data_IF_452780469536
#
_entry.id   IF_452780469536
#
_cell.length_a   1.000
_cell.length_b   1.000
_cell.length_c   1.000
_cell.angle_alpha   90.00
_cell.angle_beta   90.00
_cell.angle_gamma   90.00
#
_symmetry.space_group_name_H-M   'P 1'
#
loop_
_entity.id
_entity.type
_entity.pdbx_description
1 polymer ?
#
# COMPACT_ATOMS: atom_id res chain seq x y z
N UNK A 1 -9.65 -8.69 -38.45
CA UNK A 1 -9.41 -7.93 -37.61
C UNK A 1 -7.90 -7.71 -37.77
N UNK A 2 -7.43 -6.84 -37.62
CA UNK A 2 -5.78 -6.91 -37.53
C UNK A 2 -5.11 -5.42 -36.62
N UNK A 3 -4.03 -6.10 -36.34
CA UNK A 3 -3.59 -5.24 -35.11
C UNK A 3 -3.07 -3.90 -35.84
N UNK A 4 -3.02 -2.50 -35.22
CA UNK A 4 -2.49 -1.37 -36.03
C UNK A 4 -0.94 -0.97 -35.79
N UNK A 5 -0.31 -1.55 -36.17
CA UNK A 5 0.86 -0.93 -35.87
C UNK A 5 1.34 0.42 -36.18
N UNK A 6 2.21 1.19 -35.76
CA UNK A 6 2.56 2.59 -35.74
C UNK A 6 3.26 2.83 -37.55
N UNK A 7 3.97 3.74 -37.94
CA UNK A 7 4.87 4.08 -39.02
C UNK A 7 6.50 3.24 -39.22
N UNK A 8 6.91 2.99 -37.75
CA UNK A 8 7.79 2.38 -37.86
C UNK A 8 8.04 1.18 -37.03
N UNK A 9 6.32 0.19 -37.16
CA UNK A 9 6.09 -1.15 -36.89
C UNK A 9 6.20 -1.09 -35.69
N UNK A 10 5.66 -0.38 -34.45
CA UNK A 10 5.84 -0.56 -32.94
C UNK A 10 4.17 0.02 -32.36
N UNK A 11 4.29 -0.86 -31.63
CA UNK A 11 2.51 -0.48 -30.40
C UNK A 11 3.18 -0.62 -29.23
N UNK A 12 2.37 0.41 -28.70
CA UNK A 12 2.65 0.95 -27.40
C UNK A 12 1.55 -0.51 -26.86
N UNK A 13 2.51 -0.80 -25.74
CA UNK A 13 1.71 -1.88 -24.35
C UNK A 13 1.71 -1.18 -23.04
N UNK A 14 0.59 -1.23 -22.43
CA UNK A 14 0.48 -1.10 -21.24
C UNK A 14 0.71 -2.46 -20.29
N UNK A 15 1.70 -2.44 -19.35
CA UNK A 15 2.04 -3.55 -18.74
C UNK A 15 1.03 -2.76 -16.94
N UNK A 16 0.19 -4.01 -16.74
CA UNK A 16 -0.88 -4.14 -15.58
C UNK A 16 -0.52 -5.41 -14.92
N UNK A 17 -0.48 -5.09 -13.61
CA UNK A 17 -0.85 -6.43 -12.66
C UNK A 17 -1.90 -7.06 -12.58
N UNK A 18 -1.92 -8.07 -12.61
CA UNK A 18 -3.70 -8.84 -12.77
C UNK A 18 -4.13 -9.04 -11.07
N UNK A 19 -3.54 -8.64 -10.07
CA UNK A 19 -4.18 -8.98 -9.04
C UNK A 19 -4.26 -7.13 -8.70
N UNK A 20 -3.56 -6.57 -8.44
CA UNK A 20 -3.62 -5.32 -8.06
C UNK A 20 -4.05 -4.23 -8.94
N UNK A 21 -4.52 -4.06 -10.36
CA UNK A 21 -4.30 -3.28 -11.51
C UNK A 21 -3.69 -2.12 -11.44
N UNK A 22 -2.04 -2.34 -10.72
CA UNK A 22 -1.41 -1.23 -10.67
C UNK A 22 -0.33 -1.69 -12.07
N UNK A 23 -0.23 0.43 -12.99
CA UNK A 23 0.25 -0.44 -14.07
C UNK A 23 1.32 -0.52 -13.65
N UNK A 24 2.65 -0.98 -14.64
CA UNK A 24 3.83 -1.39 -13.92
C UNK A 24 4.43 -0.75 -14.69
N UNK A 25 4.50 -0.90 -16.08
CA UNK A 25 5.30 -0.13 -17.16
C UNK A 25 4.45 -0.04 -18.47
N UNK A 26 4.93 1.08 -19.65
CA UNK A 26 4.76 0.75 -21.08
C UNK A 26 6.25 0.46 -21.28
N UNK A 27 5.90 -0.12 -22.90
CA UNK A 27 7.32 -0.78 -23.61
C UNK A 27 7.00 -0.26 -25.02
N UNK A 28 7.44 -0.56 -25.33
CA UNK A 28 6.76 -0.84 -27.04
C UNK A 28 7.12 -2.50 -27.62
N UNK A 29 6.30 -2.76 -28.49
CA UNK A 29 6.17 -4.39 -29.11
C UNK A 29 6.03 -4.09 -30.67
N UNK A 30 6.99 -4.86 -31.54
CA UNK A 30 6.67 -5.11 -32.80
C UNK A 30 5.79 -6.08 -33.27
N UNK A 31 5.57 -6.38 -34.38
CA UNK A 31 5.17 -7.95 -34.75
C UNK A 31 5.18 -9.19 -34.15
N UNK A 32 6.84 -9.21 -33.88
CA UNK A 32 7.68 -9.98 -34.00
C UNK A 32 7.71 -10.39 -32.14
N UNK A 33 7.42 -9.24 -31.02
CA UNK A 33 7.54 -9.32 -29.64
C UNK A 33 6.41 -9.51 -29.06
N UNK A 34 4.98 -9.13 -29.74
CA UNK A 34 3.87 -9.61 -29.61
C UNK A 34 3.54 -11.42 -29.88
N UNK A 35 3.97 -11.77 -31.14
CA UNK A 35 4.33 -13.36 -31.45
C UNK A 35 5.16 -14.24 -30.22
N UNK A 36 6.11 -13.84 -29.89
CA UNK A 36 7.35 -14.41 -28.57
C UNK A 36 6.30 -14.09 -27.20
N UNK A 37 5.68 -13.04 -27.57
CA UNK A 37 4.56 -12.80 -26.20
C UNK A 37 3.44 -13.54 -25.56
N UNK A 38 2.84 -14.26 -26.92
CA UNK A 38 1.75 -15.30 -27.16
C UNK A 38 2.74 -16.72 -27.03
N UNK A 39 3.36 -16.55 -27.36
CA UNK A 39 4.16 -18.06 -27.84
C UNK A 39 4.44 -18.39 -25.99
N UNK A 40 5.51 -17.33 -25.59
CA UNK A 40 6.06 -18.01 -24.59
C UNK A 40 5.49 -18.17 -23.25
N UNK A 41 4.18 -16.91 -23.28
CA UNK A 41 3.54 -16.98 -21.92
C UNK A 41 4.10 -15.93 -21.19
N UNK A 42 5.24 -14.83 -21.52
CA UNK A 42 6.02 -13.97 -20.78
C UNK A 42 5.97 -12.80 -21.96
N UNK A 43 6.46 -11.47 -21.43
CA UNK A 43 6.43 -10.43 -21.81
C UNK A 43 7.32 -10.11 -22.82
N UNK A 44 7.55 -9.92 -23.97
CA UNK A 44 8.24 -9.73 -24.80
C UNK A 44 8.70 -8.04 -25.83
N UNK A 45 9.56 -6.99 -25.25
CA UNK A 45 9.21 -5.66 -25.58
C UNK A 45 10.70 -5.85 -27.13
N UNK A 46 10.26 -4.50 -27.46
CA UNK A 46 11.28 -4.20 -28.55
C UNK A 46 12.08 -2.74 -28.43
N UNK A 47 13.27 -2.59 -27.89
CA UNK A 47 13.70 -1.39 -27.37
C UNK A 47 14.26 -0.91 -28.60
N UNK A 48 13.73 0.79 -28.85
CA UNK A 48 14.20 1.56 -29.85
C UNK A 48 15.13 1.94 -30.02
N UNK A 49 16.00 1.84 -29.12
CA UNK A 49 17.32 2.71 -29.31
C UNK A 49 18.18 1.26 -29.00
N UNK A 50 18.34 0.42 -29.15
CA UNK A 50 19.00 -1.12 -29.55
C UNK A 50 18.55 -1.66 -30.16
N UNK A 51 17.41 -1.43 -31.32
CA UNK A 51 16.38 -2.09 -32.45
C UNK A 51 16.98 -3.57 -32.02
N UNK A 52 16.04 -4.31 -31.21
CA UNK A 52 16.51 -5.49 -30.54
C UNK A 52 14.97 -6.11 -29.77
N UNK A 53 14.45 -7.32 -30.00
CA UNK A 53 13.72 -7.54 -28.81
C UNK A 53 14.51 -8.27 -27.79
N UNK A 54 14.06 -7.66 -26.97
CA UNK A 54 14.16 -8.87 -24.97
C UNK A 54 12.93 -8.90 -24.65
N UNK A 55 13.61 -10.18 -23.54
CA UNK A 55 12.30 -10.71 -22.78
C UNK A 55 12.53 -9.54 -21.25
N UNK A 56 11.33 -9.33 -20.63
CA UNK A 56 11.41 -8.75 -19.61
C UNK A 56 11.83 -9.84 -18.38
N UNK A 57 12.99 -9.37 -17.36
CA UNK A 57 13.51 -10.00 -16.12
C UNK A 57 14.40 -11.33 -17.10
N UNK A 58 15.07 -11.03 -18.53
CA UNK A 58 16.14 -12.18 -18.91
C UNK A 58 17.32 -12.66 -17.79
N UNK A 59 17.51 -11.21 -17.39
CA UNK A 59 19.08 -10.92 -16.66
C UNK A 59 18.65 -11.05 -15.42
N UNK A 60 18.00 -10.06 -14.77
CA UNK A 60 17.46 -9.90 -13.22
C UNK A 60 16.42 -11.01 -12.55
N UNK A 61 15.93 -12.00 -13.41
CA UNK A 61 14.96 -12.57 -12.98
C UNK A 61 13.31 -12.21 -12.87
N UNK A 62 13.37 -10.90 -12.89
CA UNK A 62 12.25 -9.84 -12.38
C UNK A 62 11.42 -10.55 -13.80
N UNK A 63 10.55 -11.31 -14.19
CA UNK A 63 9.97 -11.71 -15.41
C UNK A 63 8.33 -11.23 -15.21
N UNK A 64 7.66 -11.30 -15.70
CA UNK A 64 6.35 -10.87 -16.65
C UNK A 64 5.69 -12.37 -17.41
N UNK A 65 4.84 -12.81 -16.16
CA UNK A 65 3.91 -13.62 -16.91
C UNK A 65 2.63 -13.48 -17.34
N UNK A 66 2.22 -13.64 -18.90
CA UNK A 66 1.21 -13.40 -19.04
C UNK A 66 -0.32 -14.00 -18.44
N UNK A 67 -1.14 -13.17 -18.44
CA UNK A 67 -2.71 -13.50 -18.16
C UNK A 67 -3.65 -13.37 -18.86
N UNK A 68 -3.33 -11.89 -19.54
CA UNK A 68 -4.71 -11.51 -20.37
C UNK A 68 -4.13 -10.43 -21.42
N UNK A 69 -4.21 -10.32 -22.79
CA UNK A 69 -4.28 -9.03 -23.16
C UNK A 69 -5.17 -8.68 -24.26
N UNK A 70 -5.70 -7.30 -23.61
CA UNK A 70 -6.55 -6.77 -24.42
C UNK A 70 -6.50 -5.67 -25.01
N UNK A 71 -6.86 -5.66 -26.17
CA UNK A 71 -6.60 -4.58 -27.21
C UNK A 71 -7.57 -3.25 -27.14
N UNK A 72 -7.52 -1.99 -27.70
CA UNK A 72 -8.25 -0.99 -27.09
C UNK A 72 -8.99 -0.64 -28.54
N UNK A 73 -10.12 0.03 -28.90
CA UNK A 73 -10.97 0.60 -29.84
C UNK A 73 -10.41 0.78 -31.21
N UNK A 74 -9.21 1.21 -31.16
CA UNK A 74 -8.41 1.58 -32.34
C UNK A 74 -7.45 0.78 -32.99
N UNK A 75 -7.55 -0.59 -32.08
CA UNK A 75 -6.66 -1.33 -32.32
C UNK A 75 -5.21 -1.24 -32.55
N UNK A 76 -4.58 -0.41 -31.99
CA UNK A 76 -3.19 -0.21 -31.94
C UNK A 76 -2.46 0.67 -30.63
N UNK A 77 -2.99 -0.20 -29.54
CA UNK A 77 -2.51 -0.48 -28.04
C UNK A 77 -3.01 -1.21 -27.63
N UNK A 78 -1.81 -2.29 -26.63
CA UNK A 78 -2.52 -3.31 -25.38
C UNK A 78 -2.43 -2.93 -24.29
N UNK A 79 -3.41 -3.48 -23.86
CA UNK A 79 -2.87 -3.56 -22.09
C UNK A 79 -3.08 -5.40 -21.87
N UNK A 80 -1.68 -5.63 -21.14
CA UNK A 80 -1.74 -6.81 -21.01
C UNK A 80 -1.52 -6.86 -19.34
N UNK A 81 -2.04 -8.01 -19.03
CA UNK A 81 -2.20 -8.01 -17.48
C UNK A 81 -1.27 -9.02 -17.29
N UNK A 82 -0.41 -9.43 -15.84
CA UNK A 82 0.57 -10.23 -16.08
C UNK A 82 0.73 -10.56 -14.44
N UNK A 83 1.58 -11.46 -14.05
CA UNK A 83 1.89 -11.64 -12.76
C UNK A 83 3.63 -11.11 -12.69
N UNK A 84 3.85 -10.35 -12.03
CA UNK A 84 5.07 -9.73 -11.71
C UNK A 84 5.88 -10.82 -10.83
N UNK A 85 6.86 -10.97 -11.08
CA UNK A 85 7.97 -12.32 -10.67
C UNK A 85 8.91 -11.01 -10.48
N UNK A 86 9.30 -11.58 -8.70
CA UNK A 86 10.76 -10.99 -8.00
C UNK A 86 10.21 -9.54 -7.78
N UNK A 87 8.89 -9.00 -8.05
CA UNK A 87 8.49 -8.44 -7.21
C UNK A 87 8.60 -6.83 -7.88
N UNK A 88 9.54 -6.27 -8.86
CA UNK A 88 9.59 -5.57 -9.22
C UNK A 88 9.41 -5.43 -10.97
N UNK A 89 9.27 -4.18 -11.85
CA UNK A 89 9.36 -4.37 -12.79
C UNK A 89 10.29 -2.75 -13.34
N UNK A 90 10.42 -2.11 -12.56
CA UNK A 90 11.57 -1.29 -12.90
C UNK A 90 12.74 -1.96 -12.61
N UNK A 91 14.14 -0.87 -13.27
CA UNK A 91 15.47 -1.12 -12.95
C UNK A 91 16.03 -0.36 -11.87
N UNK A 92 15.45 0.32 -11.22
CA UNK A 92 15.53 1.27 -10.17
C UNK A 92 15.18 0.35 -8.83
N UNK A 93 14.81 -0.24 -9.01
CA UNK A 93 14.07 -1.08 -7.74
C UNK A 93 12.85 -1.25 -7.31
N UNK A 94 11.91 -0.23 -8.42
CA UNK A 94 10.46 -0.01 -7.97
C UNK A 94 9.61 -1.11 -8.11
N UNK A 95 8.04 -1.49 -7.77
CA UNK A 95 7.48 -2.29 -8.38
C UNK A 95 6.55 -1.85 -9.76
N UNK A 96 6.48 -0.84 -10.15
CA UNK A 96 6.01 0.11 -10.74
C UNK A 96 7.17 1.13 -11.14
N UNK A 97 7.73 1.46 -12.88
CA UNK A 97 8.10 2.28 -13.54
C UNK A 97 7.21 4.04 -13.25
N UNK A 98 6.23 4.00 -12.14
CA UNK A 98 5.54 5.15 -11.91
C UNK A 98 5.72 5.31 -10.52
N UNK A 99 6.92 5.06 -10.34
CA UNK A 99 7.39 5.61 -8.06
C UNK A 99 7.54 7.55 -8.43
N UNK A 100 7.18 8.07 -9.19
CA UNK A 100 7.16 9.54 -9.20
C UNK A 100 6.08 10.20 -9.48
N UNK A 101 5.74 10.68 -8.59
CA UNK A 101 4.70 12.02 -9.00
C UNK A 101 5.06 13.51 -9.44
N UNK A 102 4.79 13.87 -10.47
CA UNK A 102 4.96 15.18 -10.79
C UNK A 102 4.11 16.17 -10.36
N UNK A 103 4.56 17.15 -8.94
CA UNK A 103 4.35 18.15 -8.57
C UNK A 103 3.76 19.20 -9.52
N UNK A 104 2.83 20.70 -8.59
CA UNK A 104 2.55 21.74 -9.32
C UNK A 104 3.84 22.33 -9.69
N UNK A 105 5.23 22.44 -9.08
CA UNK A 105 6.25 23.07 -9.22
C UNK A 105 6.94 22.17 -9.89
N UNK A 106 6.79 21.27 -11.31
CA UNK A 106 7.62 20.50 -11.64
C UNK A 106 8.63 19.68 -11.60
N UNK A 107 8.45 19.72 -10.15
CA UNK A 107 9.53 18.13 -9.39
C UNK A 107 8.60 17.31 -9.15
N UNK A 108 9.76 16.13 -9.01
CA UNK A 108 9.42 14.61 -8.40
C UNK A 108 9.59 14.86 -7.05
N UNK A 109 8.32 13.79 -6.85
CA UNK A 109 8.30 13.38 -5.29
C UNK A 109 8.28 12.01 -5.59
N UNK A 110 9.05 10.98 -5.14
CA UNK A 110 9.26 9.58 -4.67
C UNK A 110 8.05 9.17 -4.40
N UNK A 111 7.01 8.27 -4.91
CA UNK A 111 5.80 8.10 -3.89
C UNK A 111 5.76 6.52 -3.62
N UNK A 112 6.87 5.72 -4.42
CA UNK A 112 6.73 4.24 -4.19
C UNK A 112 8.21 3.82 -2.97
N UNK A 113 8.34 2.71 -2.55
CA UNK A 113 10.00 1.86 -1.84
C UNK A 113 10.25 1.30 -3.07
N UNK A 114 11.25 0.88 -3.21
CA UNK A 114 12.43 0.02 -3.39
C UNK A 114 12.38 -1.22 -3.17
N UNK A 115 11.94 -2.41 -3.76
CA UNK A 115 11.70 -3.63 -3.56
C UNK A 115 13.11 -4.62 -3.90
N UNK A 116 13.70 -4.04 -4.71
CA UNK A 116 15.18 -4.73 -4.21
C UNK A 116 16.54 -3.16 -4.72
N UNK A 117 17.69 -3.59 -4.44
CA UNK A 117 19.02 -2.16 -4.58
C UNK A 117 19.43 -3.11 -6.03
N UNK A 118 19.12 -1.86 -6.81
CA UNK A 118 19.25 -1.84 -8.49
C UNK A 118 21.35 -2.27 -8.21
N UNK A 119 22.05 -1.88 -7.27
CA UNK A 119 23.68 -1.57 -7.57
C UNK A 119 23.66 -3.42 -7.50
N UNK A 120 23.31 -4.09 -6.19
CA UNK A 120 23.16 -5.66 -6.17
C UNK A 120 22.86 -6.79 -7.82
N UNK A 121 21.54 -5.88 -8.26
CA UNK A 121 21.22 -6.69 -9.48
C UNK A 121 21.94 -6.87 -11.00
N UNK A 122 22.05 -5.56 -10.86
CA UNK A 122 23.15 -4.88 -12.26
C UNK A 122 24.14 -4.22 -12.27
N UNK A 123 25.03 -4.06 -10.57
CA UNK A 123 26.04 -4.01 -10.49
C UNK A 123 25.66 -2.49 -10.51
N UNK A 124 27.16 -1.66 -10.21
CA UNK A 124 27.08 -0.33 -9.76
C UNK A 124 27.10 0.66 -10.94
N UNK A 125 26.18 1.59 -11.75
CA UNK A 125 26.53 1.83 -12.73
C UNK A 125 27.92 3.23 -12.92
N UNK A 126 29.08 2.57 -14.28
CA UNK A 126 29.84 3.51 -14.40
C UNK A 126 29.27 5.20 -14.71
N UNK A 127 30.06 6.07 -13.24
CA UNK A 127 29.66 7.57 -13.62
C UNK A 127 30.31 7.92 -14.76
N UNK A 128 29.05 8.63 -15.87
CA UNK A 128 29.96 9.83 -16.36
C UNK A 128 30.46 10.73 -16.07
N UNK A 129 31.77 11.04 -16.07
CA UNK A 129 32.86 11.77 -15.90
C UNK A 129 32.13 13.15 -15.90
N UNK A 130 32.17 14.28 -14.78
CA UNK A 130 33.58 14.97 -14.48
C UNK A 130 33.33 15.96 -12.84
N UNK A 131 34.62 17.12 -12.69
CA UNK A 131 35.67 16.40 -12.41
C UNK A 131 35.39 16.60 -10.77
N UNK A 132 36.69 15.93 -10.15
CA UNK A 132 37.04 15.64 -8.83
C UNK A 132 37.36 16.65 -8.32
N UNK A 133 37.45 17.39 -7.26
CA UNK A 133 38.26 17.95 -6.08
C UNK A 133 38.34 17.05 -4.79
N UNK A 134 39.95 16.62 -4.66
CA UNK A 134 40.02 15.83 -3.70
C UNK A 134 39.47 15.97 -2.31
N UNK A 135 39.24 15.04 -1.48
CA UNK A 135 39.91 15.51 0.18
C UNK A 135 39.80 13.94 0.89
N UNK A 136 40.85 13.63 1.63
CA UNK A 136 41.40 12.22 1.61
C UNK A 136 40.63 11.38 2.73
N UNK A 137 40.75 10.02 2.42
CA UNK A 137 40.51 9.12 3.67
C UNK A 137 40.21 9.26 4.84
N UNK A 138 39.34 8.80 5.87
CA UNK A 138 39.59 7.80 6.84
C UNK A 138 38.92 7.22 7.14
N UNK A 139 39.04 5.60 7.24
CA UNK A 139 38.67 4.19 7.66
C UNK A 139 38.50 4.81 9.00
N UNK A 140 37.12 4.16 9.50
CA UNK A 140 36.89 3.48 10.86
C UNK A 140 35.70 2.50 10.74
N UNK A 141 36.52 1.59 11.17
CA UNK A 141 35.91 0.01 11.24
C UNK A 141 34.96 0.11 12.35
N UNK A 142 33.65 -0.28 11.84
CA UNK A 142 32.49 -0.44 12.32
C UNK A 142 32.57 -1.07 13.97
N UNK A 143 32.02 -0.53 14.74
CA UNK A 143 32.22 -1.62 16.08
C UNK A 143 30.54 -2.69 16.06
N UNK A 144 30.63 -3.52 16.49
CA UNK A 144 29.74 -4.62 16.86
C UNK A 144 28.30 -3.93 17.31
N UNK A 145 27.79 -2.95 17.67
CA UNK A 145 26.70 -2.21 17.80
C UNK A 145 26.09 -1.73 16.74
N UNK A 146 26.37 -1.43 15.84
CA UNK A 146 25.71 -1.18 14.27
C UNK A 146 24.34 -2.10 13.83
N UNK A 147 25.52 -3.30 14.21
CA UNK A 147 24.74 -4.27 13.17
C UNK A 147 23.58 -4.94 13.89
N UNK A 148 23.17 -4.64 15.10
CA UNK A 148 21.64 -4.96 15.99
C UNK A 148 20.89 -3.89 15.54
N UNK A 149 21.35 -2.24 15.72
CA UNK A 149 20.20 -1.12 15.40
C UNK A 149 20.03 -1.59 13.32
N UNK A 150 20.56 -1.92 12.55
CA UNK A 150 20.09 -2.01 11.50
C UNK A 150 18.94 -3.12 11.62
N UNK A 151 18.66 -4.25 11.95
CA UNK A 151 17.92 -5.36 12.17
C UNK A 151 16.69 -5.43 12.52
N UNK A 152 16.87 -4.24 13.40
CA UNK A 152 15.36 -3.88 14.21
C UNK A 152 14.92 -2.18 13.10
N UNK A 153 15.89 -1.92 12.47
CA UNK A 153 14.94 -0.59 11.78
C UNK A 153 14.61 -1.68 10.63
N UNK A 154 14.94 -2.49 9.81
CA UNK A 154 14.79 -2.99 8.83
C UNK A 154 13.15 -4.39 9.00
N UNK A 155 13.41 -4.86 10.22
CA UNK A 155 12.13 -5.19 10.66
C UNK A 155 11.17 -4.35 11.13
N UNK A 156 11.01 -2.87 11.88
CA UNK A 156 9.80 -2.27 11.89
C UNK A 156 9.42 -1.73 10.36
N UNK A 157 10.22 -1.26 8.92
CA UNK A 157 10.13 -0.78 8.19
C UNK A 157 9.17 -2.22 7.37
N UNK A 158 9.66 -3.31 7.49
CA UNK A 158 8.58 -4.35 6.81
C UNK A 158 7.37 -4.55 7.38
N UNK A 159 7.53 -4.66 8.97
CA UNK A 159 6.24 -3.83 9.17
C UNK A 159 5.30 -2.76 8.93
N UNK A 160 5.38 -2.02 8.91
CA UNK A 160 5.56 -0.58 8.19
C UNK A 160 4.73 -0.97 6.89
N UNK A 161 5.66 -1.68 5.66
CA UNK A 161 5.35 -1.33 4.78
C UNK A 161 3.76 -3.02 5.01
N UNK A 162 4.22 -3.89 5.84
CA UNK A 162 2.73 -5.07 5.70
C UNK A 162 1.08 -4.64 5.83
N UNK A 163 1.85 -3.74 7.06
CA UNK A 163 0.53 -2.80 7.58
C UNK A 163 -0.26 -1.71 6.73
N UNK A 164 0.45 -1.25 5.61
CA UNK A 164 0.58 -0.67 4.93
C UNK A 164 -0.55 -0.83 3.58
N UNK A 165 0.17 -1.95 3.37
CA UNK A 165 -0.49 -3.42 2.37
C UNK A 165 -1.95 -3.48 2.80
N UNK A 166 -1.97 -4.01 4.22
CA UNK A 166 -3.41 -4.55 4.73
C UNK A 166 -4.48 -3.20 4.50
N UNK A 167 -4.04 -1.83 5.59
CA UNK A 167 -5.02 -1.26 5.89
C UNK A 167 -5.29 -0.36 4.51
N UNK A 168 -4.26 -0.35 3.34
CA UNK A 168 -4.55 -0.49 1.85
C UNK A 168 -5.75 -1.00 1.10
N UNK A 169 -5.75 -1.81 1.63
CA UNK A 169 -6.49 -2.88 0.67
C UNK A 169 -7.92 -2.89 1.69
N UNK A 170 -8.41 -3.27 3.02
CA UNK A 170 -9.33 -2.62 3.16
C UNK A 170 -9.70 -1.36 3.37
N UNK A 171 -9.23 -0.08 2.74
CA UNK A 171 -9.41 0.97 2.79
C UNK A 171 -10.28 1.29 1.16
N UNK A 172 -9.33 0.57 0.05
CA UNK A 172 -9.91 0.70 -1.35
C UNK A 172 -10.83 -0.25 -1.38
N UNK A 173 -11.49 -1.31 -0.67
CA UNK A 173 -12.91 -2.32 -0.76
C UNK A 173 -13.79 -0.83 -0.81
N UNK A 174 -13.93 -0.60 1.24
CA UNK A 174 -14.38 0.01 1.38
C UNK A 174 -15.20 1.57 0.30
N UNK A 175 -13.47 2.02 0.16
CA UNK A 175 -14.27 3.07 -1.38
C UNK A 175 -14.81 2.35 -2.36
N UNK A 176 -14.94 1.43 -3.03
CA UNK A 176 -14.99 0.42 -3.92
C UNK A 176 -16.81 0.60 -3.16
N UNK A 177 -17.42 0.30 -2.07
CA UNK A 177 -18.72 -0.12 -1.61
C UNK A 177 -19.19 1.45 -1.30
N UNK A 178 -18.44 2.43 -1.09
CA UNK A 178 -19.00 3.80 -1.58
C UNK A 178 -19.44 4.43 -2.51
N UNK A 179 -18.96 4.28 -3.47
CA UNK A 179 -18.67 4.21 -5.01
C UNK A 179 -19.48 3.47 -5.93
N UNK A 180 -19.67 2.30 -5.56
CA UNK A 180 -20.86 1.48 -6.14
C UNK A 180 -22.19 1.14 -5.04
N UNK A 181 -23.12 1.25 -5.47
CA UNK A 181 -24.49 0.91 -4.28
C UNK A 181 -24.35 -0.25 -4.72
N UNK A 182 -24.27 -0.87 -3.53
CA UNK A 182 -24.56 -2.56 -2.97
C UNK A 182 -25.13 -2.46 -1.82
N UNK A 183 -26.17 -1.79 -1.60
CA UNK A 183 -26.81 -1.58 -0.43
C UNK A 183 -27.76 -2.89 0.00
N UNK A 184 -28.15 -3.22 -1.21
CA UNK A 184 -29.10 -4.88 -0.80
C UNK A 184 -28.10 -5.79 -0.72
N UNK A 185 -26.73 -5.99 -0.21
CA UNK A 185 -25.70 -7.46 -0.53
C UNK A 185 -25.17 -7.55 0.59
N UNK A 186 -24.92 -5.91 0.70
CA UNK A 186 -23.89 -4.91 1.97
C UNK A 186 -24.18 -4.30 2.71
N UNK A 187 -23.62 -4.55 4.21
CA UNK A 187 -24.30 -3.93 5.21
C UNK A 187 -23.68 -2.51 5.20
N UNK A 188 -21.96 -3.33 4.73
CA UNK A 188 -21.24 -1.57 5.14
C UNK A 188 -21.52 -0.64 3.56
N UNK A 189 -21.90 -0.89 2.48
CA UNK A 189 -22.17 -0.30 1.23
C UNK A 189 -23.57 0.44 1.66
N UNK A 190 -24.42 -0.20 2.63
CA UNK A 190 -25.88 0.81 2.84
C UNK A 190 -25.54 1.84 4.05
N UNK A 191 -24.35 1.64 4.67
CA UNK A 191 -23.87 2.56 5.81
C UNK A 191 -23.31 3.84 4.96
N UNK A 192 -22.47 3.35 4.52
CA UNK A 192 -21.74 4.34 3.36
C UNK A 192 -22.73 5.63 2.21
N UNK A 193 -24.09 4.98 1.67
CA UNK A 193 -25.10 5.29 1.02
C UNK A 193 -25.75 6.43 1.82
N UNK A 194 -25.82 6.04 3.12
CA UNK A 194 -26.83 6.39 4.14
C UNK A 194 -25.92 7.99 4.60
N UNK A 195 -24.86 8.32 4.14
CA UNK A 195 -23.79 9.92 4.34
C UNK A 195 -23.91 10.10 5.79
N UNK A 196 -24.63 9.51 7.01
CA UNK A 196 -24.50 9.76 8.22
C UNK A 196 -23.58 9.99 9.14
N UNK A 197 -22.72 10.97 9.26
CA UNK A 197 -21.00 10.74 9.87
C UNK A 197 -21.41 10.83 11.22
N UNK A 198 -22.59 11.07 12.14
CA UNK A 198 -22.82 10.96 13.34
C UNK A 198 -23.17 10.16 13.90
N UNK A 199 -23.74 8.79 12.97
CA UNK A 199 -24.59 7.39 13.46
C UNK A 199 -22.62 7.01 13.45
N UNK A 200 -22.23 7.15 12.37
CA UNK A 200 -20.65 6.39 12.39
C UNK A 200 -19.75 6.82 13.61
N UNK A 201 -19.70 7.98 14.26
CA UNK A 201 -19.08 8.45 14.87
C UNK A 201 -19.75 7.87 16.56
N UNK A 202 -20.76 7.80 16.91
CA UNK A 202 -21.55 7.12 18.07
C UNK A 202 -21.05 5.63 18.00
N UNK A 203 -20.87 5.06 16.54
CA UNK A 203 -20.40 3.50 16.81
C UNK A 203 -18.83 3.55 16.80
N UNK A 204 -18.23 4.06 16.49
CA UNK A 204 -16.94 4.45 16.81
C UNK A 204 -16.42 4.89 18.20
N UNK A 205 -17.35 5.68 18.81
CA UNK A 205 -17.14 5.49 20.52
C UNK A 205 -17.69 4.73 21.21
N UNK A 206 -18.59 3.69 20.78
CA UNK A 206 -18.89 2.50 21.62
C UNK A 206 -17.67 1.59 21.40
N UNK A 207 -17.24 1.42 20.38
CA UNK A 207 -15.93 0.54 19.98
C UNK A 207 -14.54 0.64 20.39
N UNK A 208 -14.76 2.37 20.98
CA UNK A 208 -13.20 3.29 21.32
C UNK A 208 -13.63 2.84 22.52
N UNK A 209 -14.90 3.21 23.30
CA UNK A 209 -14.84 2.05 24.84
C UNK A 209 -14.68 0.56 25.34
N UNK A 210 -15.18 0.18 23.93
CA UNK A 210 -14.56 -1.55 24.58
C UNK A 210 -12.86 -1.83 24.63
N UNK A 211 -12.64 -1.44 23.34
CA UNK A 211 -11.14 -1.91 23.12
C UNK A 211 -10.30 -0.80 24.67
N UNK A 212 -10.83 0.16 25.12
CA UNK A 212 -10.60 1.07 26.40
C UNK A 212 -10.28 -0.05 27.80
N UNK A 213 -11.60 -0.73 27.49
CA UNK A 213 -12.14 -2.12 28.43
C UNK A 213 -11.24 -2.87 28.55
N UNK A 214 -10.72 -3.11 27.22
CA UNK A 214 -10.21 -4.34 27.37
C UNK A 214 -8.46 -3.81 27.70
N UNK A 215 -8.17 -2.61 27.73
CA UNK A 215 -6.57 -2.19 28.25
C UNK A 215 -6.95 -2.43 29.67
N UNK A 216 -7.96 -1.66 30.27
CA UNK A 216 -8.30 -1.69 31.84
C UNK A 216 -8.58 -3.13 32.27
N UNK A 217 -8.67 -3.93 31.47
CA UNK A 217 -9.25 -5.79 31.98
C UNK A 217 -10.81 -5.33 32.77
N UNK A 218 -11.84 -4.21 32.33
CA UNK A 218 -13.04 -3.76 32.44
C UNK A 218 -14.02 -4.89 31.68
N UNK A 219 -13.28 -4.95 30.41
CA UNK A 219 -13.55 -5.82 29.25
C UNK A 219 -13.09 -6.80 28.78
N UNK A 220 -13.78 -8.38 28.65
CA UNK A 220 -13.05 -9.06 28.14
C UNK A 220 -14.00 -10.54 27.95
N UNK A 221 -13.90 -10.87 26.65
CA UNK A 221 -14.83 -12.06 26.20
C UNK A 221 -14.12 -13.50 25.88
N UNK A 222 -13.09 -13.13 26.13
CA UNK A 222 -12.16 -14.68 26.07
C UNK A 222 -10.69 -14.20 26.58
N UNK A 223 -10.08 -13.90 25.92
CA UNK A 223 -8.66 -13.16 26.51
C UNK A 223 -8.00 -12.06 25.84
N UNK A 224 -7.29 -11.20 26.86
CA UNK A 224 -6.12 -10.09 26.37
C UNK A 224 -6.30 -10.02 24.90
N UNK A 225 -5.53 -11.07 24.55
CA UNK A 225 -5.13 -11.09 22.75
C UNK A 225 -6.29 -11.01 21.87
N UNK A 226 -7.31 -12.06 22.61
CA UNK A 226 -8.48 -12.02 21.17
C UNK A 226 -9.43 -11.00 21.17
N UNK A 227 -9.27 -10.60 22.10
CA UNK A 227 -10.57 -9.67 22.83
C UNK A 227 -9.78 -7.81 22.19
N UNK A 228 -8.39 -7.47 22.52
CA UNK A 228 -7.78 -6.73 21.48
C UNK A 228 -7.75 -6.50 20.14
N UNK A 229 -7.68 -7.95 19.56
CA UNK A 229 -7.80 -7.96 18.04
C UNK A 229 -8.96 -8.02 17.80
N UNK A 230 -10.19 -8.41 17.94
CA UNK A 230 -11.28 -7.74 17.76
C UNK A 230 -11.39 -6.33 18.12
N UNK A 231 -11.71 -5.76 19.08
CA UNK A 231 -11.97 -4.18 19.34
C UNK A 231 -11.04 -3.61 18.52
N UNK A 232 -9.73 -3.78 18.55
CA UNK A 232 -8.92 -2.96 17.80
C UNK A 232 -9.44 -3.31 16.31
N UNK A 233 -9.83 -4.35 15.73
CA UNK A 233 -10.33 -4.49 14.69
C UNK A 233 -11.74 -3.59 14.03
N UNK A 234 -12.73 -3.65 14.87
CA UNK A 234 -13.97 -2.61 14.74
C UNK A 234 -13.75 -1.44 14.91
N UNK A 235 -12.36 -0.90 15.73
CA UNK A 235 -12.23 0.28 15.73
C UNK A 235 -11.36 0.72 14.66
N UNK A 236 -10.71 0.38 13.79
CA UNK A 236 -10.13 0.67 12.68
C UNK A 236 -11.64 0.35 11.16
N UNK A 237 -12.48 -0.55 11.60
CA UNK A 237 -13.21 -0.61 10.72
C UNK A 237 -14.23 1.05 10.34
N UNK A 238 -14.51 1.31 11.74
CA UNK A 238 -15.08 2.79 11.74
C UNK A 238 -14.40 4.02 11.63
N UNK A 239 -13.43 3.73 11.70
CA UNK A 239 -12.16 4.68 11.60
C UNK A 239 -12.21 5.33 9.55
N UNK A 240 -12.23 3.59 9.30
CA UNK A 240 -12.04 3.63 7.76
C UNK A 240 -13.42 4.02 7.01
N UNK A 241 -14.47 3.69 7.64
CA UNK A 241 -16.03 4.36 7.39
C UNK A 241 -16.34 5.52 7.42
N UNK A 242 -15.47 6.01 8.32
CA UNK A 242 -15.80 7.66 8.56
C UNK A 242 -14.64 8.49 7.62
N UNK A 243 -13.18 7.71 7.26
CA UNK A 243 -12.15 8.41 6.86
C UNK A 243 -13.27 8.43 4.79
N UNK A 244 -13.86 7.31 4.73
CA UNK A 244 -14.78 7.05 3.15
C UNK A 244 -15.28 7.72 2.91
N UNK A 245 -16.56 7.84 3.91
CA UNK A 245 -17.72 8.85 4.13
C UNK A 245 -17.04 10.21 3.94
N UNK A 246 -15.98 11.08 4.31
CA UNK A 246 -15.17 12.14 4.04
C UNK A 246 -14.57 12.48 3.14
N UNK A 247 -14.62 11.17 1.88
CA UNK A 247 -13.54 11.07 0.96
C UNK A 247 -12.08 11.06 1.14
N UNK A 248 -11.47 11.23 2.26
CA UNK A 248 -9.87 11.60 2.43
C UNK A 248 -9.06 10.71 2.09
N UNK A 249 -8.45 11.22 1.17
CA UNK A 249 -7.28 10.38 0.59
C UNK A 249 -6.74 9.63 1.67
N UNK A 250 -6.00 8.08 1.65
CA UNK A 250 -5.29 7.61 2.46
C UNK A 250 -4.15 8.11 2.97
N UNK A 251 -3.07 8.56 1.96
CA UNK A 251 -2.22 9.31 1.78
C UNK A 251 -2.42 11.15 2.75
N UNK A 252 -3.50 11.34 3.19
CA UNK A 252 -3.88 12.40 4.12
C UNK A 252 -3.86 11.97 5.69
N UNK A 253 -4.27 11.07 5.91
CA UNK A 253 -4.03 10.10 7.46
C UNK A 253 -3.25 8.91 8.01
N UNK A 254 -2.32 8.73 6.34
CA UNK A 254 -1.33 7.73 6.80
C UNK A 254 -1.53 6.64 7.95
N UNK A 255 -2.95 6.10 8.33
CA UNK A 255 -3.37 5.00 9.26
C UNK A 255 -2.49 3.98 9.52
N UNK A 256 -1.63 3.64 8.51
CA UNK A 256 -0.46 2.70 8.99
C UNK A 256 1.02 3.29 9.49
N UNK A 257 0.88 4.16 9.59
CA UNK A 257 1.56 5.06 10.34
C UNK A 257 1.47 5.65 11.58
N UNK A 258 0.10 5.99 11.63
CA UNK A 258 -0.11 6.00 13.42
C UNK A 258 -0.54 5.11 13.72
N UNK A 259 -0.92 4.08 13.56
CA UNK A 259 -1.42 3.10 14.31
C UNK A 259 0.49 2.34 14.85
N UNK A 260 1.11 2.04 14.16
CA UNK A 260 2.39 1.59 13.98
C UNK A 260 3.54 2.91 15.14
N UNK A 261 3.25 4.31 14.95
CA UNK A 261 3.70 5.38 15.82
C UNK A 261 2.98 4.99 17.42
N UNK A 262 1.54 4.68 17.21
CA UNK A 262 0.65 4.26 18.72
C UNK A 262 1.85 2.58 19.26
N UNK A 263 1.41 1.97 18.36
CA UNK A 263 2.33 0.34 19.07
C UNK A 263 4.01 0.75 19.52
N UNK A 264 4.90 1.95 18.92
CA UNK A 264 6.00 2.02 19.40
C UNK A 264 6.25 2.88 20.38
N UNK A 265 4.99 3.47 20.60
CA UNK A 265 4.91 4.64 21.81
C UNK A 265 4.59 4.15 23.02
N UNK A 266 4.62 3.36 23.84
CA UNK A 266 4.55 3.01 25.48
C UNK A 266 3.94 3.96 26.09
N UNK A 267 2.57 4.33 26.22
CA UNK A 267 2.06 5.35 27.43
C UNK A 267 1.13 4.94 28.58
N UNK A 268 0.74 5.68 29.63
CA UNK A 268 0.30 4.85 30.80
C UNK A 268 -1.38 4.82 30.10
N UNK A 269 -1.88 4.06 31.12
CA UNK A 269 -3.45 4.30 30.67
C UNK A 269 -4.25 5.54 30.97
N UNK A 270 -3.69 6.37 31.85
CA UNK A 270 -4.56 7.80 31.58
C UNK A 270 -4.26 8.71 30.15
N UNK A 271 -2.87 8.05 29.31
CA UNK A 271 -2.82 9.31 28.12
C UNK A 271 -3.22 8.65 27.22
N UNK A 272 -4.06 7.32 27.34
CA UNK A 272 -4.80 6.64 26.42
C UNK A 272 -6.36 6.77 26.92
N UNK A 273 -6.31 7.13 27.74
CA UNK A 273 -8.42 7.23 28.11
C UNK A 273 -8.04 9.04 27.53
N UNK A 274 -7.08 10.13 27.72
CA UNK A 274 -7.23 11.22 26.95
C UNK A 274 -6.98 11.73 25.60
N UNK A 275 -6.16 10.32 25.06
CA UNK A 275 -5.80 10.15 23.80
C UNK A 275 -7.51 9.70 22.89
N UNK A 276 -8.46 8.79 23.78
CA UNK A 276 -9.62 8.72 23.38
C UNK A 276 -10.26 9.90 23.01
N UNK A 277 -10.20 10.59 23.97
CA UNK A 277 -11.38 12.16 24.30
C UNK A 277 -10.59 13.26 23.34
N UNK A 278 -9.51 13.08 23.16
CA UNK A 278 -9.26 13.92 22.14
C UNK A 278 -9.40 13.55 20.69
N UNK A 279 -9.21 12.43 20.32
CA UNK A 279 -9.75 11.38 18.81
C UNK A 279 -11.27 11.70 18.57
N UNK A 280 -11.87 11.64 19.67
CA UNK A 280 -13.57 11.63 19.39
C UNK A 280 -14.04 12.86 19.22
N UNK A 281 -13.23 14.22 19.98
CA UNK A 281 -13.54 15.58 19.91
C UNK A 281 -12.99 16.25 18.59
N UNK A 282 -11.98 15.17 17.72
CA UNK A 282 -11.75 15.83 16.87
C UNK A 282 -12.07 15.47 15.58
N UNK A 283 -13.25 14.02 16.03
CA UNK A 283 -14.21 14.05 14.72
C UNK A 283 -14.86 13.99 15.38
N UNK A 284 -15.94 14.42 16.01
CA UNK A 284 -17.08 15.38 15.89
C UNK A 284 -17.04 16.84 15.40
N UNK A 285 -15.90 17.06 14.50
CA UNK A 285 -15.95 18.27 13.66
C UNK A 285 -16.02 17.87 12.12
N UNK A 286 -16.53 19.03 11.17
CA UNK A 286 -16.61 18.82 10.20
C UNK A 286 -15.29 19.10 9.28
N UNK A 287 -14.33 19.83 10.01
CA UNK A 287 -13.21 20.13 9.46
C UNK A 287 -12.56 19.17 9.37
N UNK A 288 -11.57 19.22 7.63
CA UNK A 288 -10.74 18.00 7.60
C UNK A 288 -8.93 17.43 7.95
N UNK A 289 -8.54 19.17 8.36
CA UNK A 289 -7.67 19.13 9.43
C UNK A 289 -7.72 18.08 10.72
N UNK A 290 -9.02 18.46 11.32
CA UNK A 290 -9.18 18.00 12.96
C UNK A 290 -9.74 16.34 12.17
N UNK A 291 -10.72 16.52 11.41
CA UNK A 291 -10.80 14.64 10.94
C UNK A 291 -9.42 13.52 10.92
N UNK A 292 -8.43 14.24 9.96
CA UNK A 292 -7.19 13.83 10.23
C UNK A 292 -6.88 13.48 11.34
N UNK A 293 -6.47 14.54 12.78
CA UNK A 293 -5.81 14.11 13.62
C UNK A 293 -6.78 13.07 14.41
N UNK A 294 -8.31 13.40 14.06
CA UNK A 294 -9.20 12.17 15.05
C UNK A 294 -8.85 11.15 14.37
N UNK A 295 -8.50 10.70 13.11
CA UNK A 295 -8.36 9.66 12.89
C UNK A 295 -7.10 8.98 13.06
N UNK A 296 -6.17 9.93 13.01
CA UNK A 296 -4.88 9.54 13.86
C UNK A 296 -4.71 8.81 15.10
N UNK A 297 -5.65 9.83 15.52
CA UNK A 297 -5.28 9.32 17.19
C UNK A 297 -6.23 8.39 17.38
N UNK A 298 -6.91 7.57 16.92
CA UNK A 298 -7.80 6.12 16.33
C UNK A 298 -7.16 4.86 16.58
N UNK A 299 -6.18 5.62 15.09
CA UNK A 299 -5.10 4.41 14.83
C UNK A 299 -3.93 3.96 15.48
N UNK A 300 -4.02 4.86 16.66
CA UNK A 300 -2.65 5.09 17.05
C UNK A 300 -2.95 4.13 18.57
N UNK A 301 -4.29 4.43 19.01
CA UNK A 301 -5.01 3.84 20.24
C UNK A 301 -5.11 2.10 20.02
N UNK A 302 -5.41 1.64 18.61
CA UNK A 302 -5.08 -0.01 17.99
C UNK A 302 -3.77 -0.30 18.36
N UNK A 303 -2.79 0.72 17.70
CA UNK A 303 -1.20 0.37 17.91
C UNK A 303 -0.55 0.15 19.13
N UNK A 304 -1.28 1.25 20.46
CA UNK A 304 -1.06 0.96 21.75
C UNK A 304 -2.06 -0.81 22.81
N UNK A 305 -2.56 -0.50 21.78
CA UNK A 305 -3.76 -1.64 22.39
C UNK A 305 -2.39 -3.08 22.40
N UNK A 306 -2.06 -3.12 20.82
CA UNK A 306 -1.31 -4.51 20.35
C UNK A 306 -0.11 -4.55 21.14
N UNK A 307 0.49 -3.21 21.58
CA UNK A 307 1.85 -3.38 22.31
C UNK A 307 1.18 -4.28 23.83
N UNK A 308 0.61 -3.35 24.32
CA UNK A 308 0.14 -3.44 25.94
C UNK A 308 -0.43 -5.24 25.93
N UNK A 309 -0.97 -5.84 24.44
CA UNK A 309 -1.41 -7.06 24.66
C UNK A 309 -0.02 -8.23 24.11
N UNK A 310 0.85 -7.49 23.66
CA UNK A 310 2.05 -8.29 23.30
C UNK A 310 2.10 -8.63 21.54
N UNK A 311 1.04 -7.99 21.09
CA UNK A 311 0.32 -8.59 20.05
C UNK A 311 0.93 -8.04 18.14
N UNK A 312 1.42 -8.32 17.05
CA UNK A 312 1.55 -7.77 16.26
C UNK A 312 0.93 -6.56 16.17
N UNK A 313 1.60 -5.63 15.49
CA UNK A 313 0.03 -4.39 15.24
C UNK A 313 -0.41 -4.79 13.61
N UNK A 314 0.05 -5.73 13.61
CA UNK A 314 -0.50 -6.31 11.84
C UNK A 314 -2.21 -7.52 12.48
N UNK A 315 -2.09 -7.58 13.65
CA UNK A 315 -3.09 -8.90 13.88
C UNK A 315 -4.47 -7.93 13.68
N UNK A 316 -4.87 -6.77 14.42
CA UNK A 316 -6.21 -5.99 13.96
C UNK A 316 -6.29 -6.05 12.25
N UNK A 317 -5.66 -5.54 11.16
CA UNK A 317 -5.91 -5.77 10.61
C UNK A 317 -6.32 -6.85 9.50
N UNK A 318 -5.70 -7.92 9.92
CA UNK A 318 -5.31 -9.10 9.50
C UNK A 318 -6.75 -9.59 9.80
N UNK A 319 -7.12 -9.77 10.67
CA UNK A 319 -8.51 -10.57 11.13
C UNK A 319 -9.56 -9.76 10.39
N UNK A 320 -9.28 -8.69 10.41
CA UNK A 320 -10.78 -7.81 9.21
C UNK A 320 -11.05 -7.95 8.37
N UNK A 321 -9.39 -8.55 7.51
CA UNK A 321 -8.96 -8.60 6.11
C UNK A 321 -9.88 -10.11 5.88
N UNK A 322 -9.59 -10.98 6.71
CA UNK A 322 -10.24 -12.42 6.94
C UNK A 322 -11.19 -12.27 7.10
N UNK A 323 -12.17 -11.83 7.50
CA UNK A 323 -13.77 -11.55 7.67
C UNK A 323 -13.88 -11.33 6.44
N UNK A 324 -13.63 -10.07 5.68
CA UNK A 324 -14.20 -9.81 4.48
C UNK A 324 -13.94 -10.50 3.25
N UNK A 325 -12.66 -11.71 3.69
CA UNK A 325 -12.82 -12.57 2.14
C UNK A 325 -13.67 -13.57 3.21
N UNK A 326 -14.03 -14.19 4.03
CA UNK A 326 -14.91 -14.94 4.28
C UNK A 326 -16.23 -14.69 4.05
N UNK A 327 -16.40 -13.13 3.86
CA UNK A 327 -17.79 -12.45 3.14
C UNK A 327 -17.59 -12.33 1.78
N UNK A 328 -16.93 -13.12 0.54
CA UNK A 328 -16.22 -12.66 -0.19
C UNK A 328 -16.42 -11.28 -1.39
N UNK A 329 -15.98 -10.20 -0.08
CA UNK A 329 -15.91 -8.90 -0.55
C UNK A 329 -14.18 -8.49 -1.05
N UNK A 330 -13.27 -9.37 -0.59
CA UNK A 330 -11.98 -8.82 -1.06
C UNK A 330 -11.25 -10.41 -1.23
N UNK A 331 -11.19 -10.49 -2.88
CA UNK A 331 -10.33 -12.08 -3.07
C UNK A 331 -8.76 -12.03 -3.14
#
# INVERSE_FOLDING_TARGET
>A
MTLRFDRQGLMPAVIQDDESNEVLMVAFMNEEALRLTRETGYTHFYSRSRQKIWRKGEQSGHRQQVRAIFVNCEENSLLIRVVQEGGAACHEGYRSCYYRRLLPDDRYEVVASRVFDPAAVYGRPTPQTQPVTDLQQSQQEASPEEVSRGGKAEADEAVSRQLERLLRQLYTAYQYLRDHDLSEQSHTSRLLQEHNPTYLLGRLADELQELMGVLQGTHRHQDLQADTILEGSQVGYWLLLLATTHRLPYEEFLPHQALLAGYQQAVGEEQAVEQQQACLSALATAEPPRLIEGLRLGFALIGRACALAGLSPLEPARDDLEQMRRKGLVS
#
